data_IF_616956930371
#
_entry.id   IF_616956930371
#
_cell.length_a   1.000
_cell.length_b   1.000
_cell.length_c   1.000
_cell.angle_alpha   90.00
_cell.angle_beta   90.00
_cell.angle_gamma   90.00
#
_symmetry.space_group_name_H-M   'P 1'
#
loop_
_entity.id
_entity.type
_entity.pdbx_description
1 polymer ?
#
# COMPACT_ATOMS: atom_id res chain seq x y z
N UNK A 1 17.49 -29.62 -36.94
CA UNK A 1 18.75 -29.17 -35.54
C UNK A 1 18.62 -27.70 -35.93
N UNK A 2 17.67 -26.92 -34.98
CA UNK A 2 18.29 -26.36 -33.77
C UNK A 2 19.73 -25.43 -34.57
N UNK A 3 19.47 -24.05 -33.72
CA UNK A 3 18.98 -23.14 -32.65
C UNK A 3 18.77 -21.97 -32.61
N UNK A 4 17.01 -21.83 -32.29
CA UNK A 4 17.38 -20.90 -31.46
C UNK A 4 17.75 -19.63 -30.50
N UNK A 5 18.08 -18.61 -30.95
CA UNK A 5 18.62 -17.24 -29.62
C UNK A 5 17.14 -16.73 -29.19
N UNK A 6 16.69 -16.64 -28.24
CA UNK A 6 16.67 -16.58 -26.52
C UNK A 6 17.98 -15.81 -26.53
N UNK A 7 17.24 -14.84 -26.30
CA UNK A 7 18.03 -13.52 -25.36
C UNK A 7 16.70 -12.59 -25.14
N UNK A 8 15.75 -12.55 -24.35
CA UNK A 8 15.72 -12.99 -22.94
C UNK A 8 14.91 -11.66 -22.10
N UNK A 9 13.77 -12.22 -22.59
CA UNK A 9 12.54 -12.26 -21.55
C UNK A 9 12.59 -11.30 -19.51
N UNK A 10 12.83 -9.92 -19.82
CA UNK A 10 12.91 -9.07 -18.85
C UNK A 10 11.93 -7.43 -19.50
N UNK A 11 11.69 -7.58 -20.84
CA UNK A 11 10.94 -6.39 -20.76
C UNK A 11 9.21 -6.70 -20.68
N UNK A 12 8.94 -7.68 -20.35
CA UNK A 12 7.10 -7.68 -19.91
C UNK A 12 6.68 -8.17 -18.72
N UNK A 13 7.08 -7.26 -17.90
CA UNK A 13 5.63 -7.27 -16.86
C UNK A 13 5.89 -5.52 -17.01
N UNK A 14 4.92 -5.41 -17.03
CA UNK A 14 4.15 -3.87 -16.83
C UNK A 14 3.93 -3.63 -15.19
N UNK A 15 4.66 -2.21 -15.14
CA UNK A 15 4.43 -1.84 -13.46
C UNK A 15 5.24 -2.46 -12.59
N UNK A 16 6.61 -2.64 -12.63
CA UNK A 16 7.16 -3.12 -11.55
C UNK A 16 7.28 -1.29 -10.99
N UNK A 17 6.29 -0.57 -10.41
CA UNK A 17 6.15 0.73 -9.81
C UNK A 17 7.08 0.92 -8.17
N UNK A 18 7.85 1.11 -8.34
CA UNK A 18 8.25 2.32 -7.31
C UNK A 18 7.58 3.22 -6.57
N UNK A 19 6.53 3.63 -6.99
CA UNK A 19 5.66 4.41 -6.98
C UNK A 19 4.38 3.73 -6.01
N UNK A 20 4.68 4.33 -4.75
CA UNK A 20 3.46 4.02 -3.49
C UNK A 20 2.14 4.67 -4.04
N UNK A 21 1.66 4.42 -4.45
CA UNK A 21 0.11 4.21 -4.89
C UNK A 21 -0.19 5.95 -5.62
N UNK A 22 -1.35 6.53 -5.66
CA UNK A 22 -1.62 8.06 -5.96
C UNK A 22 -1.51 8.85 -4.83
N UNK A 23 -0.90 9.94 -5.42
CA UNK A 23 -1.25 11.45 -4.93
C UNK A 23 -2.29 11.61 -4.05
N UNK A 24 -2.36 12.12 -2.73
CA UNK A 24 -3.34 12.53 -2.00
C UNK A 24 -3.19 13.67 -1.47
N UNK A 25 -3.61 14.85 -1.29
CA UNK A 25 -4.09 16.37 -0.75
C UNK A 25 -4.47 16.46 0.32
N UNK A 26 -4.32 15.49 1.44
CA UNK A 26 -5.41 15.70 2.55
C UNK A 26 -5.57 16.59 3.11
N UNK A 27 -4.64 18.21 3.01
CA UNK A 27 -5.29 19.21 4.05
C UNK A 27 -6.00 19.50 3.19
N UNK A 28 -6.45 19.76 1.59
CA UNK A 28 -7.48 19.83 0.52
C UNK A 28 -8.85 19.38 1.07
N UNK A 29 -8.82 18.05 1.90
CA UNK A 29 -9.82 17.08 2.05
C UNK A 29 -10.38 17.32 3.54
N UNK A 30 -9.43 17.82 4.31
CA UNK A 30 -10.35 18.01 6.25
C UNK A 30 -10.85 19.33 6.16
N UNK A 31 -10.97 20.31 5.27
CA UNK A 31 -12.19 21.45 5.24
C UNK A 31 -13.02 21.20 3.90
N UNK A 32 -13.40 20.03 3.46
CA UNK A 32 -14.69 19.75 2.70
C UNK A 32 -15.53 18.81 3.19
N UNK A 33 -16.72 19.01 2.28
CA UNK A 33 -18.08 17.65 2.52
C UNK A 33 -17.48 16.31 1.87
N UNK A 34 -16.30 15.66 1.86
CA UNK A 34 -15.94 14.47 1.07
C UNK A 34 -16.13 13.39 1.98
N UNK A 35 -17.19 12.41 1.80
CA UNK A 35 -17.82 11.94 2.24
C UNK A 35 -16.75 10.63 2.66
N UNK A 36 -15.52 10.54 2.45
CA UNK A 36 -14.77 9.29 2.82
C UNK A 36 -14.07 10.06 3.66
N UNK A 37 -13.76 11.51 3.95
CA UNK A 37 -13.06 12.11 4.75
C UNK A 37 -13.85 12.04 6.36
N UNK A 38 -15.06 12.32 6.15
CA UNK A 38 -16.38 12.42 7.01
C UNK A 38 -16.43 11.15 7.59
N UNK A 39 -16.45 10.50 6.98
CA UNK A 39 -16.96 8.92 7.80
C UNK A 39 -15.73 8.19 8.22
N UNK A 40 -14.62 8.40 7.82
CA UNK A 40 -13.34 8.01 8.63
C UNK A 40 -13.23 8.33 9.80
N UNK A 41 -13.84 7.22 10.76
CA UNK A 41 -13.37 7.35 12.44
C UNK A 41 -12.30 6.73 12.93
N UNK A 42 -11.36 7.34 12.96
CA UNK A 42 -9.63 6.40 13.64
C UNK A 42 -9.95 6.13 14.53
N UNK A 43 -11.18 6.58 15.75
CA UNK A 43 -10.92 5.81 16.95
C UNK A 43 -12.18 4.29 17.26
N UNK A 44 -12.94 4.60 16.28
CA UNK A 44 -13.94 3.46 16.06
C UNK A 44 -12.92 2.42 15.04
N UNK A 45 -12.07 2.83 14.51
CA UNK A 45 -11.13 1.79 13.50
C UNK A 45 -10.33 0.94 14.12
N UNK A 46 -10.19 -0.33 13.50
CA UNK A 46 -8.96 -1.34 14.43
C UNK A 46 -7.87 -0.28 13.19
N UNK A 47 -7.00 -0.39 13.76
CA UNK A 47 -5.41 -0.16 12.69
C UNK A 47 -4.19 -1.03 13.41
N UNK A 48 -3.55 -1.55 12.95
CA UNK A 48 -2.61 -2.16 13.06
C UNK A 48 -1.45 -1.71 11.87
N UNK A 49 -0.70 -1.45 12.53
CA UNK A 49 0.93 -0.77 12.14
C UNK A 49 1.61 -2.32 11.99
N UNK A 50 1.87 -2.39 10.53
CA UNK A 50 2.14 -3.36 9.82
C UNK A 50 4.01 -2.95 9.58
N UNK A 51 4.32 -2.00 8.98
CA UNK A 51 5.41 -1.27 8.62
C UNK A 51 5.99 0.10 8.76
N UNK A 52 7.04 1.05 8.53
CA UNK A 52 7.31 2.27 8.43
C UNK A 52 5.92 2.48 7.54
N UNK A 53 5.90 1.64 6.49
CA UNK A 53 4.65 2.51 5.13
C UNK A 53 3.51 2.09 4.97
N UNK A 54 3.41 0.31 5.70
CA UNK A 54 2.09 -0.22 5.74
C UNK A 54 1.45 -0.35 6.94
N UNK A 55 0.29 -0.34 6.99
CA UNK A 55 -1.06 -0.52 7.98
C UNK A 55 -1.72 -1.47 7.52
N UNK A 56 -2.94 -2.60 8.32
CA UNK A 56 -3.98 -3.04 8.40
C UNK A 56 -4.81 -1.63 8.96
N UNK A 57 -5.75 -2.15 8.47
CA UNK A 57 -7.27 -1.21 8.86
C UNK A 57 -8.84 -2.25 8.84
N UNK A 58 -9.61 -1.77 9.72
CA UNK A 58 -10.90 -2.42 9.44
C UNK A 58 -11.78 -1.62 10.24
N UNK A 59 -12.84 -0.82 9.22
CA UNK A 59 -13.46 -0.03 9.85
C UNK A 59 -14.49 -0.71 10.50
N UNK A 60 -15.45 0.53 11.70
CA UNK A 60 -15.85 -0.24 12.47
C UNK A 60 -17.26 -1.43 12.23
N UNK A 61 -17.66 -0.68 11.02
CA UNK A 61 -18.90 -1.84 10.54
C UNK A 61 -18.24 -2.48 9.23
N UNK A 62 -16.99 -2.76 9.31
CA UNK A 62 -16.60 -3.69 8.21
C UNK A 62 -15.97 -5.08 8.91
N UNK A 63 -16.45 -5.83 8.18
CA UNK A 63 -16.02 -7.60 8.65
C UNK A 63 -14.44 -7.66 8.30
N UNK A 64 -14.21 -6.71 6.79
CA UNK A 64 -12.79 -7.08 6.45
C UNK A 64 -11.54 -6.06 6.67
N UNK A 65 -10.15 -6.67 6.58
CA UNK A 65 -9.25 -5.94 7.01
C UNK A 65 -8.72 -5.63 5.89
N UNK A 66 -8.20 -4.35 5.12
CA UNK A 66 -7.68 -4.05 4.34
C UNK A 66 -5.81 -3.33 4.56
N UNK A 67 -5.22 -3.64 3.51
CA UNK A 67 -4.07 -3.18 3.13
C UNK A 67 -4.27 -1.93 3.00
N UNK A 68 -3.52 -0.93 3.75
CA UNK A 68 -3.13 -0.05 3.41
C UNK A 68 -1.59 0.49 3.52
N UNK A 69 -1.27 1.48 2.63
CA UNK A 69 0.25 1.97 2.32
C UNK A 69 0.01 3.24 2.50
N UNK A 70 0.68 4.22 3.07
CA UNK A 70 0.75 5.44 3.06
C UNK A 70 1.90 5.92 3.58
N UNK A 71 2.78 7.19 3.30
CA UNK A 71 4.04 8.10 3.47
C UNK A 71 3.77 9.12 2.84
N UNK A 72 4.26 10.44 3.53
CA UNK A 72 4.83 11.01 2.79
C UNK A 72 5.67 11.80 1.61
N UNK A 73 5.06 12.51 0.89
CA UNK A 73 6.44 13.18 -0.24
C UNK A 73 5.81 14.25 0.09
N UNK A 74 7.08 15.07 0.19
CA UNK A 74 7.25 16.46 0.05
C UNK A 74 6.23 17.29 1.16
N UNK A 75 5.16 17.96 0.40
CA UNK A 75 4.35 18.42 0.96
C UNK A 75 2.49 17.64 0.92
N UNK A 76 2.78 16.47 -0.07
CA UNK A 76 1.53 15.70 0.30
C UNK A 76 2.07 14.30 0.63
N UNK A 77 0.52 13.45 0.36
CA UNK A 77 0.43 12.30 0.87
C UNK A 77 0.63 11.20 -0.62
N UNK A 78 1.24 9.87 -0.74
CA UNK A 78 1.18 8.85 -1.37
C UNK A 78 0.57 7.58 -0.64
N UNK A 79 -0.46 7.12 -1.86
CA UNK A 79 -1.38 5.94 -0.91
C UNK A 79 -1.82 5.09 -1.11
N UNK A 80 -2.03 3.80 -1.04
CA UNK A 80 -2.43 2.95 -1.39
C UNK A 80 -3.41 2.07 -0.89
N UNK A 81 -4.81 1.34 -1.08
CA UNK A 81 -5.29 1.06 -0.30
C UNK A 81 -6.09 -0.50 -1.02
N UNK A 82 -6.01 -1.88 -1.22
CA UNK A 82 -6.67 -2.82 -1.58
C UNK A 82 -7.98 -2.59 -1.58
N UNK A 83 -8.79 -1.90 -1.18
CA UNK A 83 -10.10 -1.80 -1.32
C UNK A 83 -10.80 -1.01 -2.33
N UNK A 84 -12.24 -1.25 -2.91
CA UNK A 84 -11.98 -0.72 -4.29
C UNK A 84 -12.91 0.44 -4.11
N UNK A 85 -12.34 1.14 -2.94
CA UNK A 85 -13.38 2.81 -3.09
C UNK A 85 -13.06 3.93 -4.17
N UNK A 86 -11.57 3.28 -4.56
CA UNK A 86 -11.23 4.60 -5.49
C UNK A 86 -12.20 3.99 -6.79
N UNK A 87 -12.90 3.17 -6.89
CA UNK A 87 -13.98 3.03 -8.07
C UNK A 87 -15.01 3.18 -7.60
N UNK A 88 -15.86 4.01 -6.30
CA UNK A 88 -16.84 4.63 -6.22
C UNK A 88 -16.95 5.74 -5.53
N UNK A 89 -15.30 6.67 -5.22
CA UNK A 89 -15.46 7.65 -4.88
C UNK A 89 -14.37 9.06 -5.92
N UNK A 90 -14.58 9.71 -5.80
CA UNK A 90 -13.58 10.99 -6.02
C UNK A 90 -12.48 11.66 -5.06
N UNK A 91 -11.83 10.66 -4.42
CA UNK A 91 -10.66 10.51 -3.52
C UNK A 91 -10.56 9.34 -2.50
N UNK A 92 -9.21 9.63 -1.80
CA UNK A 92 -8.77 8.57 -0.78
C UNK A 92 -10.30 7.97 0.10
N UNK A 93 -10.11 6.52 -0.09
CA UNK A 93 -11.13 5.96 0.51
C UNK A 93 -11.02 6.01 2.58
N UNK A 94 -12.24 5.32 2.77
CA UNK A 94 -12.02 6.08 3.97
C UNK A 94 -10.81 5.04 5.18
N UNK A 95 -10.19 4.07 4.52
CA UNK A 95 -8.91 3.57 5.06
C UNK A 95 -7.63 4.53 5.10
N UNK A 96 -7.67 5.18 3.89
CA UNK A 96 -6.66 5.78 4.06
C UNK A 96 -6.76 7.25 4.55
N UNK A 97 -7.91 7.88 4.95
CA UNK A 97 -8.25 8.72 5.48
C UNK A 97 -8.17 8.33 7.26
N UNK A 98 -8.84 6.91 7.76
CA UNK A 98 -8.92 6.86 9.05
C UNK A 98 -7.08 6.91 9.52
N UNK A 99 -5.73 6.05 8.52
CA UNK A 99 -4.52 6.73 9.08
C UNK A 99 -3.85 7.87 8.70
N UNK A 100 -4.74 8.48 8.07
CA UNK A 100 -4.33 9.94 8.04
C UNK A 100 -4.64 10.65 9.10
N UNK A 101 -6.08 10.37 9.47
CA UNK A 101 -6.48 11.31 11.09
C UNK A 101 -5.86 10.52 12.23
N UNK A 102 -5.50 9.13 12.34
CA UNK A 102 -4.67 8.75 13.36
C UNK A 102 -3.34 9.03 13.66
N UNK A 103 -2.93 9.48 12.60
CA UNK A 103 -1.26 10.49 12.65
C UNK A 103 -1.38 11.82 12.40
N UNK A 104 -2.80 12.17 12.74
CA UNK A 104 -2.41 14.07 12.35
C UNK A 104 -1.98 14.73 13.72
N UNK A 105 -0.89 15.47 12.97
CA UNK A 105 0.31 16.36 13.32
C UNK A 105 -0.61 17.67 13.93
N UNK A 106 -0.99 17.56 15.75
CA UNK A 106 -1.30 19.05 16.20
C UNK A 106 -2.63 18.73 17.04
N UNK A 107 -2.44 17.24 17.72
CA UNK A 107 -3.52 16.36 18.37
C UNK A 107 -2.45 15.41 18.40
N UNK A 108 -2.73 15.07 19.77
CA UNK A 108 -2.55 14.13 20.25
C UNK A 108 -2.48 12.75 19.55
N UNK A 109 -1.34 12.13 18.91
CA UNK A 109 -1.72 11.11 17.72
C UNK A 109 -2.18 9.92 18.77
N UNK A 110 -3.13 9.52 17.73
CA UNK A 110 -3.90 7.78 18.24
C UNK A 110 -3.21 6.42 18.58
N UNK A 111 -2.97 5.24 19.09
CA UNK A 111 -2.38 4.58 19.10
C UNK A 111 -3.44 3.21 18.63
N UNK A 112 -2.29 1.93 17.80
CA UNK A 112 -2.85 1.33 16.58
C UNK A 112 -3.00 0.20 17.91
N UNK A 113 -3.81 -0.81 17.44
CA UNK A 113 -4.35 -2.10 18.52
C UNK A 113 -3.08 -2.48 19.13
N UNK A 114 -2.31 -2.37 18.86
CA UNK A 114 -0.89 -2.69 19.63
C UNK A 114 -0.37 -1.62 20.40
N UNK A 115 -1.02 -0.90 21.00
CA UNK A 115 -0.21 0.21 21.34
C UNK A 115 0.80 1.44 21.07
N UNK A 116 1.04 1.25 19.69
CA UNK A 116 2.07 2.01 18.99
C UNK A 116 1.46 3.29 18.58
N UNK A 117 1.90 4.65 18.89
CA UNK A 117 1.95 5.39 17.87
C UNK A 117 1.51 5.15 16.42
N UNK A 118 0.71 5.73 16.05
CA UNK A 118 0.52 5.82 14.24
C UNK A 118 0.93 7.20 14.03
N UNK A 119 1.94 6.59 12.62
CA UNK A 119 3.13 7.77 12.25
C UNK A 119 2.99 7.57 11.15
N UNK A 120 2.75 8.04 10.13
CA UNK A 120 3.11 8.47 8.54
C UNK A 120 4.77 8.86 8.47
N UNK A 121 5.50 8.02 7.65
CA UNK A 121 7.02 8.14 7.65
C UNK A 121 7.16 8.92 6.14
N UNK A 122 8.29 9.32 6.36
CA UNK A 122 8.72 9.88 4.53
C UNK A 122 8.70 9.00 3.99
N UNK A 123 8.96 8.83 2.49
CA UNK A 123 8.63 7.89 1.79
C UNK A 123 10.28 7.50 1.34
N UNK A 124 10.97 8.64 1.75
CA UNK A 124 12.44 8.91 1.37
C UNK A 124 13.29 7.92 2.41
N UNK A 125 12.48 7.94 3.68
CA UNK A 125 12.77 6.72 4.62
C UNK A 125 13.23 5.43 5.20
N UNK A 126 12.41 5.11 3.92
CA UNK A 126 11.59 3.90 3.15
C UNK A 126 12.95 3.54 2.30
N UNK A 127 13.78 2.04 2.32
CA UNK A 127 14.53 1.41 1.13
C UNK A 127 13.57 0.74 0.01
N UNK A 128 14.37 0.59 -0.91
CA UNK A 128 13.67 0.18 -1.95
C UNK A 128 12.78 -1.33 -1.47
N UNK A 129 13.15 -2.35 -0.84
CA UNK A 129 12.93 -3.38 -0.05
C UNK A 129 11.61 -3.31 0.47
N UNK A 130 11.38 -2.27 1.75
CA UNK A 130 9.92 -1.93 2.71
C UNK A 130 9.06 -0.89 1.10
N UNK A 131 9.83 -0.19 0.13
CA UNK A 131 8.67 0.78 -0.95
C UNK A 131 7.67 -1.20 -1.25
N UNK A 132 9.11 -2.09 -1.97
CA UNK A 132 8.13 -3.07 -2.43
C UNK A 132 7.12 -4.27 -1.57
N UNK A 133 7.65 -3.73 -0.43
CA UNK A 133 6.89 -5.22 -0.07
C UNK A 133 6.63 -4.60 1.59
N UNK A 134 5.58 -3.49 1.38
CA UNK A 134 5.19 -2.75 2.44
C UNK A 134 4.09 -3.65 4.06
N UNK A 135 3.80 -4.61 3.35
CA UNK A 135 3.05 -5.43 3.68
C UNK A 135 3.70 -6.19 4.91
N UNK A 136 4.87 -6.18 4.78
CA UNK A 136 5.66 -7.58 5.44
C UNK A 136 5.94 -6.85 6.89
N UNK A 137 6.40 -7.02 7.79
CA UNK A 137 7.40 -6.25 8.85
C UNK A 137 8.22 -6.37 8.20
N UNK A 138 9.12 -5.95 9.38
CA UNK A 138 10.88 -5.90 9.27
C UNK A 138 11.36 -7.26 9.16
N UNK A 139 11.16 -7.55 10.50
CA UNK A 139 11.27 -9.02 10.78
C UNK A 139 11.46 -10.36 9.49
N UNK A 140 9.84 -10.24 8.46
CA UNK A 140 9.62 -11.15 7.79
C UNK A 140 10.53 -10.61 6.54
N UNK A 141 10.48 -9.09 6.11
CA UNK A 141 11.22 -8.65 4.94
C UNK A 141 12.46 -9.12 4.77
N UNK A 142 13.41 -9.02 6.06
CA UNK A 142 14.72 -9.49 6.15
C UNK A 142 14.50 -11.04 5.80
N UNK A 143 13.81 -11.93 6.49
CA UNK A 143 14.31 -12.82 5.83
C UNK A 143 13.59 -13.48 5.00
N UNK A 144 12.37 -13.18 4.10
CA UNK A 144 12.01 -13.31 3.02
C UNK A 144 13.24 -12.74 1.25
N UNK A 145 13.97 -12.08 1.88
CA UNK A 145 14.94 -11.33 0.91
C UNK A 145 16.19 -12.47 1.27
N UNK A 146 16.50 -12.51 1.98
CA UNK A 146 17.88 -13.23 2.74
C UNK A 146 17.30 -14.48 2.11
N UNK A 147 16.33 -15.57 2.01
CA UNK A 147 16.29 -16.99 2.55
C UNK A 147 15.33 -17.29 1.06
N UNK A 148 14.48 -16.14 0.84
CA UNK A 148 13.39 -16.93 -0.43
C UNK A 148 14.07 -16.06 -1.94
N UNK A 149 14.32 -14.96 -1.63
CA UNK A 149 14.80 -14.31 -3.19
C UNK A 149 16.44 -13.99 -3.20
N UNK A 150 16.89 -14.58 -2.02
CA UNK A 150 18.60 -14.53 -1.62
C UNK A 150 18.95 -16.17 -1.62
N UNK A 151 20.78 -16.33 -1.66
CA UNK A 151 20.78 -17.57 -1.30
C UNK A 151 21.03 -18.04 -0.13
N UNK A 152 20.29 -17.51 1.03
CA UNK A 152 20.93 -17.61 2.06
C UNK A 152 20.03 -18.80 3.13
N UNK A 153 20.19 -20.10 3.34
CA UNK A 153 19.42 -21.49 4.19
C UNK A 153 18.89 -20.86 5.17
N UNK A 154 18.08 -20.92 5.54
CA UNK A 154 17.02 -20.81 6.71
C UNK A 154 17.87 -21.10 7.81
N UNK A 155 19.03 -22.72 8.24
CA UNK A 155 19.47 -22.51 9.64
C UNK A 155 20.81 -21.39 9.76
N UNK A 156 21.53 -21.35 8.24
CA UNK A 156 22.30 -19.74 8.80
C UNK A 156 21.89 -18.80 8.63
N UNK A 157 21.00 -18.06 8.36
CA UNK A 157 20.30 -16.88 8.42
C UNK A 157 19.65 -17.25 9.83
N UNK A 158 18.44 -18.23 10.38
CA UNK A 158 18.85 -18.46 11.83
C UNK A 158 19.84 -18.03 12.80
N UNK A 159 21.01 -18.42 12.11
CA UNK A 159 22.15 -18.61 13.37
C UNK A 159 22.85 -16.95 13.37
N UNK A 160 23.19 -16.60 12.26
CA UNK A 160 23.25 -14.86 11.59
C UNK A 160 22.52 -13.89 12.46
N UNK A 161 21.32 -14.04 12.78
CA UNK A 161 20.62 -13.06 13.08
C UNK A 161 20.10 -13.44 14.32
N UNK A 162 20.81 -14.92 15.65
CA UNK A 162 20.91 -15.06 16.41
C UNK A 162 19.34 -15.72 17.38
N UNK A 163 18.89 -16.11 16.33
CA UNK A 163 17.30 -16.64 16.75
C UNK A 163 17.28 -17.86 17.21
N UNK A 164 16.57 -18.10 18.54
CA UNK A 164 16.20 -19.25 19.17
C UNK A 164 16.10 -20.78 18.33
N UNK A 165 15.73 -20.59 17.00
CA UNK A 165 15.16 -21.94 16.60
C UNK A 165 15.14 -21.32 14.74
N UNK A 166 15.47 -22.29 14.54
CA UNK A 166 15.04 -22.19 12.44
C UNK A 166 13.64 -22.09 12.67
N UNK A 167 12.64 -22.36 13.41
CA UNK A 167 11.41 -22.58 13.13
C UNK A 167 10.95 -21.13 13.39
N UNK A 168 11.76 -20.26 14.13
CA UNK A 168 10.79 -18.61 14.30
C UNK A 168 11.21 -18.32 12.56
N UNK A 169 12.78 -18.51 11.66
CA UNK A 169 12.64 -18.30 10.59
C UNK A 169 11.59 -18.70 9.25
N UNK A 170 11.06 -19.91 10.03
CA UNK A 170 10.34 -20.64 9.06
C UNK A 170 8.86 -20.12 9.46
N UNK A 171 8.69 -19.78 10.39
CA UNK A 171 7.24 -19.37 10.83
C UNK A 171 7.38 -17.81 9.78
N UNK A 172 8.06 -16.98 9.88
CA UNK A 172 8.06 -15.74 9.28
C UNK A 172 7.89 -15.74 7.62
N UNK A 173 9.00 -16.86 7.18
CA UNK A 173 8.91 -16.83 5.81
C UNK A 173 7.42 -17.64 5.10
N UNK A 174 6.76 -18.82 6.10
CA UNK A 174 5.58 -19.34 5.49
C UNK A 174 4.22 -17.96 6.05
N UNK A 175 4.65 -16.96 6.44
CA UNK A 175 3.86 -15.55 6.79
C UNK A 175 4.09 -14.72 5.56
N UNK A 176 5.18 -14.78 5.26
CA UNK A 176 5.64 -13.60 4.46
C UNK A 176 5.14 -14.03 2.72
N UNK A 177 5.65 -15.45 2.76
CA UNK A 177 5.38 -15.94 1.64
C UNK A 177 3.49 -15.70 0.92
N UNK A 178 2.48 -16.41 2.10
CA UNK A 178 1.22 -16.07 2.28
C UNK A 178 0.99 -14.77 1.72
N UNK A 179 1.33 -13.71 2.62
CA UNK A 179 1.34 -12.20 2.35
C UNK A 179 1.32 -11.75 0.79
N UNK A 180 2.87 -12.04 0.21
CA UNK A 180 3.40 -11.73 -0.87
C UNK A 180 2.59 -12.43 -1.99
N UNK A 181 2.16 -14.11 -1.63
CA UNK A 181 1.00 -14.29 -2.72
C UNK A 181 -0.31 -13.50 -2.68
N UNK A 182 -0.81 -13.53 -1.62
CA UNK A 182 -2.17 -12.39 -1.34
C UNK A 182 -2.40 -11.76 -2.77
N UNK A 183 -1.12 -10.47 -1.52
CA UNK A 183 -0.51 -9.26 -2.64
C UNK A 183 -0.49 -9.44 -4.10
N UNK A 184 0.25 -10.45 -4.68
CA UNK A 184 0.15 -10.81 -6.22
C UNK A 184 -0.99 -11.34 -6.56
N UNK A 185 -1.89 -11.89 -6.17
CA UNK A 185 -3.48 -12.12 -6.45
C UNK A 185 -4.55 -10.82 -6.40
N UNK A 186 -4.13 -10.22 -5.44
CA UNK A 186 -5.16 -8.85 -5.86
C UNK A 186 -4.47 -8.10 -7.15
N UNK A 187 -3.00 -7.71 -7.06
CA UNK A 187 -2.85 -7.18 -8.58
C UNK A 187 -2.90 -7.84 -9.80
N UNK A 188 -3.19 -9.14 -9.83
CA UNK A 188 -3.63 -9.79 -10.91
C UNK A 188 -5.35 -9.71 -11.24
N UNK A 189 -6.01 -9.89 -10.47
CA UNK A 189 -7.54 -9.46 -9.92
C UNK A 189 -8.15 -8.47 -10.28
N UNK A 190 -7.35 -7.23 -10.25
CA UNK A 190 -8.01 -5.65 -10.15
C UNK A 190 -7.04 -5.31 -11.39
N UNK A 191 -6.71 -6.44 -12.44
CA UNK A 191 -6.45 -6.32 -13.76
C UNK A 191 -5.53 -4.97 -14.06
N UNK A 192 -4.50 -6.01 -13.22
CA UNK A 192 -3.14 -4.75 -13.48
C UNK A 192 -3.14 -3.66 -14.21
N UNK A 193 -3.42 -2.16 -14.24
CA UNK A 193 -3.10 -1.05 -14.97
C UNK A 193 -1.99 -0.74 -16.00
N UNK A 194 -2.45 -2.39 -17.12
CA UNK A 194 -1.96 -1.88 -18.39
C UNK A 194 -3.35 -0.62 -18.80
N UNK A 195 -3.05 0.48 -18.66
CA UNK A 195 -4.08 1.78 -19.17
C UNK A 195 -3.50 3.21 -19.10
N UNK A 196 -2.85 3.36 -20.31
CA UNK A 196 -2.33 4.95 -20.69
C UNK A 196 -3.70 5.17 -20.24
N UNK A 197 -3.76 6.24 -19.20
CA UNK A 197 -4.87 6.94 -19.46
C UNK A 197 -3.90 8.33 -20.41
N UNK A 198 -4.77 8.27 -21.79
CA UNK A 198 -4.20 9.31 -23.12
C UNK A 198 -4.93 10.69 -22.57
N UNK A 199 -4.58 11.56 -22.34
CA UNK A 199 -5.10 12.80 -21.88
C UNK A 199 -6.06 13.37 -23.03
N UNK A 200 -6.06 12.77 -23.82
CA UNK A 200 -6.91 13.74 -25.47
C UNK A 200 -8.25 13.49 -25.40
N UNK A 201 -8.74 12.59 -24.71
CA UNK A 201 -10.66 12.32 -24.75
C UNK A 201 -10.93 12.96 -23.60
N UNK A 202 -11.33 14.47 -23.26
CA UNK A 202 -11.83 14.78 -22.36
C UNK A 202 -12.00 16.13 -23.18
N UNK A 203 -12.89 16.50 -24.39
CA UNK A 203 -12.34 17.23 -25.28
C UNK A 203 -13.76 17.37 -25.65
N UNK A 204 -15.17 17.76 -25.56
CA UNK A 204 -16.21 18.38 -26.33
C UNK A 204 -17.72 17.30 -25.62
N UNK A 205 -18.35 18.25 -24.79
CA UNK A 205 -19.46 18.74 -24.75
C UNK A 205 -20.13 20.02 -24.18
N UNK A 206 -18.98 20.92 -24.08
CA UNK A 206 -19.89 22.62 -23.35
C UNK A 206 -19.64 23.44 -24.70
N UNK A 207 -21.04 23.00 -25.12
CA UNK A 207 -21.63 24.39 -26.09
C UNK A 207 -23.41 24.00 -25.95
N UNK A 208 -24.06 25.14 -25.34
CA UNK A 208 -23.80 26.09 -25.59
C UNK A 208 -25.19 26.49 -26.38
N UNK A 209 -25.81 27.44 -25.90
CA UNK A 209 -27.29 27.40 -25.30
C UNK A 209 -28.12 28.23 -26.84
N UNK A 210 -29.01 27.74 -27.32
CA UNK A 210 -29.84 27.83 -28.39
C UNK A 210 -31.25 28.37 -27.65
N UNK A 211 -31.45 29.69 -27.59
CA UNK A 211 -32.84 30.61 -27.34
C UNK A 211 -32.93 31.43 -28.89
N UNK A 212 -34.08 30.88 -29.42
CA UNK A 212 -34.75 31.88 -30.22
C UNK A 212 -35.99 31.84 -30.77
N UNK A 213 -36.91 31.92 -30.09
CA UNK A 213 -38.35 32.59 -30.67
C UNK A 213 -38.96 31.65 -31.62
#
# INVERSE_FOLDING_TARGET
>A
MSRSRSGGRFEEFGRVDTEIGESINFDRLAGTDDTSWNKAEPYESDIETVSRLGFKVRSPDGEEWHHVVLAREGDHHVGLCDCKGWEYNDGPCVHLCAVRKAAWTGVTPERDINGRTVRICDLDAADAAERRYPYLTEKQREAYLACELGDTGVREFQRAQGYSSPGTVSNRLRVAREKVHEHEQQLRADGGRDGHRDPVTDGRHLLGEGVSR
#
